data_IF_313769663424
#
_entry.id   IF_313769663424
#
_cell.length_a   1.000
_cell.length_b   1.000
_cell.length_c   1.000
_cell.angle_alpha   90.00
_cell.angle_beta   90.00
_cell.angle_gamma   90.00
#
_symmetry.space_group_name_H-M   'P 1'
#
loop_
_entity.id
_entity.type
_entity.pdbx_description
1 polymer ?
#
# COMPACT_ATOMS: atom_id res chain seq x y z
N UNK A 1 33.17 -6.55 10.13
CA UNK A 1 31.94 -7.43 9.72
C UNK A 1 30.63 -7.11 10.93
N UNK A 2 31.83 -7.38 12.12
CA UNK A 2 30.49 -7.31 13.34
C UNK A 2 29.85 -6.04 14.03
N UNK A 3 30.47 -4.70 12.89
CA UNK A 3 29.44 -3.32 13.16
C UNK A 3 29.09 -2.59 12.23
N UNK A 4 28.65 -4.17 10.93
CA UNK A 4 27.37 -3.70 9.99
C UNK A 4 26.38 -4.31 10.34
N UNK A 5 26.61 -5.39 11.14
CA UNK A 5 24.95 -6.20 11.29
C UNK A 5 24.76 -5.71 13.01
N UNK A 6 24.37 -4.71 13.40
CA UNK A 6 23.65 -4.19 14.88
C UNK A 6 22.38 -5.02 15.04
N UNK A 7 22.38 -5.11 16.36
CA UNK A 7 20.81 -5.64 16.86
C UNK A 7 21.05 -7.05 16.92
N UNK A 8 19.40 -7.35 16.63
CA UNK A 8 19.44 -9.40 17.24
C UNK A 8 19.71 -10.05 15.70
N UNK A 9 20.73 -10.86 15.92
CA UNK A 9 21.20 -11.71 14.75
C UNK A 9 19.61 -12.79 14.16
N UNK A 10 18.62 -13.13 14.82
CA UNK A 10 17.70 -13.99 14.47
C UNK A 10 16.80 -13.13 13.58
N UNK A 11 16.73 -11.82 13.76
CA UNK A 11 15.55 -10.69 12.65
C UNK A 11 16.95 -10.78 12.10
N UNK A 12 17.99 -11.12 11.43
CA UNK A 12 18.98 -10.50 10.85
C UNK A 12 19.04 -12.19 9.56
N UNK A 13 18.48 -13.76 10.53
CA UNK A 13 18.21 -14.66 10.05
C UNK A 13 17.31 -14.95 8.74
N UNK A 14 15.81 -13.88 10.01
CA UNK A 14 14.50 -14.44 8.88
C UNK A 14 14.94 -13.26 8.02
N UNK A 15 15.50 -11.90 8.22
CA UNK A 15 15.66 -11.49 6.89
C UNK A 15 16.20 -11.72 5.70
N UNK A 16 17.20 -12.40 6.10
CA UNK A 16 18.22 -13.47 4.99
C UNK A 16 17.24 -14.64 4.16
N UNK A 17 16.69 -15.20 5.34
CA UNK A 17 15.37 -16.29 4.99
C UNK A 17 14.29 -16.07 4.18
N UNK A 18 13.69 -14.75 4.37
CA UNK A 18 12.68 -13.62 3.52
C UNK A 18 13.46 -13.90 2.23
N UNK A 19 14.22 -13.77 2.27
CA UNK A 19 15.09 -12.96 1.07
C UNK A 19 15.13 -13.91 -0.40
N UNK A 20 15.65 -15.27 0.50
CA UNK A 20 16.04 -16.26 -0.33
C UNK A 20 14.82 -17.04 -0.80
N UNK A 21 13.88 -16.91 0.04
CA UNK A 21 12.46 -17.44 -0.24
C UNK A 21 11.87 -16.75 -1.58
N UNK A 22 11.64 -15.26 -1.35
CA UNK A 22 11.40 -14.61 -2.39
C UNK A 22 11.63 -14.90 -3.80
N UNK A 23 12.94 -15.04 -3.67
CA UNK A 23 13.92 -15.95 -4.86
C UNK A 23 13.12 -16.58 -5.78
N UNK A 24 12.71 -17.95 -4.97
CA UNK A 24 12.87 -18.94 -5.11
C UNK A 24 11.41 -19.13 -5.50
N UNK A 25 10.23 -17.99 -4.74
CA UNK A 25 8.87 -17.51 -5.10
C UNK A 25 8.77 -16.90 -6.79
N UNK A 26 9.64 -16.32 -6.85
CA UNK A 26 10.02 -15.47 -8.28
C UNK A 26 10.36 -16.62 -9.39
N UNK A 27 11.36 -17.49 -8.98
CA UNK A 27 12.21 -18.64 -9.81
C UNK A 27 10.60 -19.22 -10.38
N UNK A 28 9.86 -19.93 -9.18
CA UNK A 28 8.59 -20.92 -9.39
C UNK A 28 7.37 -19.84 -10.45
N UNK A 29 6.81 -18.38 -10.04
CA UNK A 29 6.13 -17.64 -10.70
C UNK A 29 6.67 -17.54 -11.93
N UNK A 30 7.78 -17.10 -12.10
CA UNK A 30 8.10 -16.58 -13.83
C UNK A 30 8.58 -18.20 -14.78
N UNK A 31 8.70 -19.24 -14.09
CA UNK A 31 8.45 -20.19 -15.36
C UNK A 31 7.22 -20.50 -15.66
N UNK A 32 5.83 -19.90 -15.54
CA UNK A 32 4.70 -20.45 -15.64
C UNK A 32 4.57 -18.85 -17.29
N UNK A 33 5.11 -18.07 -16.50
CA UNK A 33 5.06 -16.27 -17.89
C UNK A 33 5.80 -16.76 -18.61
N UNK A 34 7.21 -17.66 -18.36
CA UNK A 34 8.33 -17.52 -19.40
C UNK A 34 7.98 -18.80 -20.85
N UNK A 35 6.80 -19.19 -20.33
CA UNK A 35 6.51 -20.62 -21.29
C UNK A 35 5.80 -19.56 -22.68
N UNK A 36 5.80 -18.34 -22.20
CA UNK A 36 5.19 -17.20 -23.67
C UNK A 36 6.31 -16.86 -23.94
N UNK A 37 6.90 -16.37 -23.29
CA UNK A 37 8.33 -15.24 -23.41
C UNK A 37 9.56 -15.51 -23.94
N UNK A 38 9.94 -17.47 -23.74
CA UNK A 38 11.14 -17.82 -24.42
C UNK A 38 12.47 -17.34 -22.73
N UNK A 39 12.32 -16.14 -22.16
CA UNK A 39 13.36 -15.69 -21.24
C UNK A 39 13.18 -15.99 -19.96
N UNK A 40 13.89 -16.77 -19.44
CA UNK A 40 13.41 -17.74 -18.10
C UNK A 40 14.43 -16.95 -16.98
N UNK A 41 15.58 -16.56 -17.58
CA UNK A 41 16.28 -15.55 -16.46
C UNK A 41 16.57 -14.11 -16.21
N UNK A 42 15.56 -13.30 -17.50
CA UNK A 42 15.33 -11.73 -16.67
C UNK A 42 14.35 -11.42 -15.73
N UNK A 43 13.43 -11.85 -15.67
CA UNK A 43 12.51 -11.79 -14.00
C UNK A 43 13.14 -12.16 -13.00
N UNK A 44 14.24 -13.08 -12.98
CA UNK A 44 14.69 -13.43 -11.85
C UNK A 44 15.89 -12.70 -11.35
N UNK A 45 16.67 -12.55 -12.14
CA UNK A 45 18.15 -11.32 -12.46
C UNK A 45 17.49 -9.93 -12.16
N UNK A 46 16.34 -9.37 -12.74
CA UNK A 46 16.25 -8.09 -12.17
C UNK A 46 15.60 -7.71 -10.92
N UNK A 47 14.51 -9.32 -10.18
CA UNK A 47 14.35 -9.52 -8.93
C UNK A 47 15.67 -9.60 -8.43
N UNK A 48 16.53 -10.31 -8.12
CA UNK A 48 17.62 -10.50 -7.55
C UNK A 48 18.53 -9.02 -7.34
N UNK A 49 18.52 -8.32 -8.44
CA UNK A 49 19.39 -7.03 -8.56
C UNK A 49 18.39 -6.28 -7.63
N UNK A 50 17.46 -6.41 -7.64
CA UNK A 50 16.55 -5.32 -6.94
C UNK A 50 16.25 -5.53 -5.23
N UNK A 51 16.56 -6.88 -4.98
CA UNK A 51 16.37 -7.54 -3.70
C UNK A 51 17.78 -6.67 -2.89
N UNK A 52 18.88 -7.29 -3.78
CA UNK A 52 20.34 -7.11 -3.34
C UNK A 52 20.25 -5.24 -2.88
N UNK A 53 20.02 -4.29 -4.15
CA UNK A 53 20.21 -3.05 -3.91
C UNK A 53 19.48 -2.64 -2.28
N UNK A 54 17.90 -3.29 -2.47
CA UNK A 54 16.95 -3.17 -1.26
C UNK A 54 18.09 -3.51 0.45
N UNK A 55 18.32 -4.88 0.32
CA UNK A 55 19.05 -4.90 1.42
C UNK A 55 20.78 -4.59 1.73
N UNK A 56 21.08 -3.54 0.76
CA UNK A 56 22.26 -2.47 0.82
C UNK A 56 21.51 -1.26 2.04
N UNK A 57 20.26 -0.84 1.38
CA UNK A 57 19.56 0.38 1.47
C UNK A 57 19.50 -0.22 2.88
N UNK A 58 18.83 -1.32 3.41
CA UNK A 58 18.58 -1.82 4.91
C UNK A 58 19.85 -1.65 5.81
N UNK A 59 20.88 -2.22 5.23
CA UNK A 59 22.22 -2.25 5.99
C UNK A 59 22.48 -0.69 6.07
N UNK A 60 22.08 0.01 5.21
CA UNK A 60 22.79 1.77 5.57
C UNK A 60 21.89 2.03 6.42
N UNK A 61 20.27 1.61 6.37
CA UNK A 61 19.46 2.73 6.65
C UNK A 61 19.19 2.44 8.58
N UNK A 62 19.60 1.19 9.15
CA UNK A 62 20.28 0.35 9.85
C UNK A 62 21.37 1.14 11.05
N UNK A 63 22.22 1.17 9.93
CA UNK A 63 23.75 2.09 10.56
C UNK A 63 23.44 3.53 10.75
N UNK A 64 22.30 4.32 10.55
CA UNK A 64 21.96 5.29 10.84
C UNK A 64 21.46 5.74 12.03
N UNK A 65 21.85 6.67 13.35
CA UNK A 65 21.01 6.89 14.20
C UNK A 65 19.54 7.59 14.42
N UNK A 66 18.77 6.78 14.97
CA UNK A 66 17.49 7.19 15.08
C UNK A 66 17.03 8.70 15.47
N UNK A 67 17.84 8.92 15.79
CA UNK A 67 17.72 10.78 15.91
C UNK A 67 17.37 11.62 14.48
N UNK A 68 18.02 10.97 13.19
CA UNK A 68 18.00 11.69 11.96
C UNK A 68 16.66 11.23 11.21
N UNK A 69 16.10 9.70 11.85
CA UNK A 69 14.85 10.02 11.14
C UNK A 69 13.67 11.19 11.64
N UNK A 70 13.92 11.87 12.80
CA UNK A 70 12.95 12.72 13.12
C UNK A 70 12.74 13.98 11.89
N UNK A 71 14.04 13.81 11.11
CA UNK A 71 14.30 14.86 10.04
C UNK A 71 13.37 14.50 8.89
N UNK A 72 13.27 12.95 8.54
CA UNK A 72 12.77 12.30 7.37
C UNK A 72 11.01 12.98 6.65
N UNK A 73 10.61 13.00 8.21
CA UNK A 73 9.86 13.48 7.43
C UNK A 73 9.15 14.69 6.54
N UNK A 74 10.50 15.73 7.69
CA UNK A 74 9.86 17.02 6.76
C UNK A 74 10.26 17.37 5.12
N UNK A 75 11.33 16.32 4.86
CA UNK A 75 11.36 16.20 3.30
C UNK A 75 10.88 14.93 2.72
N UNK A 76 10.29 13.93 3.21
CA UNK A 76 9.76 12.78 2.19
C UNK A 76 8.40 13.06 2.50
N UNK A 77 7.48 13.36 3.32
CA UNK A 77 6.16 13.90 3.17
C UNK A 77 6.33 14.87 2.19
N UNK A 78 6.41 16.23 1.98
CA UNK A 78 5.84 16.93 0.83
C UNK A 78 6.40 16.22 -0.63
N UNK A 79 7.77 15.35 -0.82
CA UNK A 79 8.02 15.12 -2.14
C UNK A 79 7.10 13.81 -2.22
N UNK A 80 6.63 12.75 -1.31
CA UNK A 80 5.78 11.50 -0.97
C UNK A 80 4.49 12.48 -2.40
N UNK A 81 3.88 13.15 -1.63
CA UNK A 81 2.49 13.78 -1.91
C UNK A 81 2.58 14.73 -3.43
N UNK A 82 3.17 15.47 -3.80
CA UNK A 82 4.04 15.45 -4.78
C UNK A 82 3.80 14.72 -6.27
N UNK A 83 4.81 13.34 -5.66
CA UNK A 83 5.32 12.18 -6.29
C UNK A 83 3.69 11.57 -6.50
N UNK A 84 2.71 11.52 -5.57
CA UNK A 84 1.53 11.02 -5.30
C UNK A 84 0.67 11.59 -6.14
N UNK A 85 0.17 13.09 -6.43
CA UNK A 85 -0.05 14.35 -6.92
C UNK A 85 0.21 14.16 -8.72
N UNK A 86 0.97 14.30 -8.79
CA UNK A 86 1.53 13.88 -10.22
C UNK A 86 1.16 12.58 -10.77
N UNK A 87 1.65 11.58 -10.61
CA UNK A 87 0.78 9.72 -11.12
C UNK A 87 -0.45 10.24 -11.07
N UNK A 88 -0.84 10.42 -10.13
CA UNK A 88 -2.47 10.59 -10.25
C UNK A 88 -2.70 11.47 -11.63
N UNK A 89 -2.32 12.76 -11.39
CA UNK A 89 -2.61 13.83 -12.78
C UNK A 89 -2.11 12.87 -14.19
N UNK A 90 -1.01 12.39 -14.34
CA UNK A 90 -0.39 11.63 -15.36
C UNK A 90 -1.86 10.06 -15.69
N UNK A 91 -2.32 9.81 -14.80
CA UNK A 91 -3.22 8.94 -15.15
C UNK A 91 -4.45 9.30 -15.21
N UNK A 92 -5.06 10.41 -14.64
CA UNK A 92 -6.07 10.99 -15.71
C UNK A 92 -5.53 12.03 -16.74
N UNK A 93 -4.48 12.05 -16.97
CA UNK A 93 -4.02 12.86 -18.63
C UNK A 93 -4.13 11.90 -19.51
N UNK A 94 -2.72 11.17 -19.38
CA UNK A 94 -2.76 10.18 -20.11
C UNK A 94 -3.69 8.88 -20.77
N UNK A 95 -4.24 8.45 -19.75
CA UNK A 95 -4.87 7.33 -19.52
C UNK A 95 -4.52 6.03 -19.58
N UNK A 96 -2.79 6.22 -19.67
CA UNK A 96 -2.11 5.23 -19.21
C UNK A 96 -2.48 4.46 -17.93
N UNK A 97 -2.81 3.36 -17.74
CA UNK A 97 -3.66 2.87 -16.26
C UNK A 97 -2.94 0.89 -16.90
N UNK A 98 -2.10 0.61 -15.59
CA UNK A 98 -1.70 -0.81 -15.58
C UNK A 98 -2.84 -1.46 -14.83
N UNK A 99 -3.74 -2.60 -15.38
CA UNK A 99 -4.52 -2.78 -14.62
C UNK A 99 -5.85 -1.74 -14.03
N UNK A 100 -6.04 -0.73 -14.81
CA UNK A 100 -7.29 0.12 -14.53
C UNK A 100 -6.87 1.40 -13.71
N UNK A 101 -5.51 1.39 -13.43
CA UNK A 101 -5.24 2.11 -11.99
C UNK A 101 -3.48 2.62 -12.66
N UNK A 102 -3.39 3.95 -11.86
CA UNK A 102 -2.33 4.99 -12.41
C UNK A 102 -1.88 4.91 -10.92
N UNK A 103 -0.73 3.73 -10.97
CA UNK A 103 0.25 3.60 -9.58
C UNK A 103 1.47 3.45 -9.94
N UNK A 104 1.79 3.14 -11.16
CA UNK A 104 3.33 2.78 -11.14
C UNK A 104 3.49 3.81 -11.71
N UNK A 105 5.36 4.49 -11.24
CA UNK A 105 6.04 5.20 -12.47
C UNK A 105 7.44 4.37 -12.61
N UNK A 106 7.82 4.35 -13.85
CA UNK A 106 8.70 3.78 -14.37
C UNK A 106 10.18 4.98 -14.42
N UNK A 107 11.06 4.82 -13.81
CA UNK A 107 12.14 5.41 -13.60
C UNK A 107 13.85 4.64 -14.20
N UNK A 108 14.33 4.82 -15.06
CA UNK A 108 15.62 4.26 -15.38
C UNK A 108 15.30 2.74 -15.57
N UNK A 109 13.85 2.14 -15.79
CA UNK A 109 13.76 0.87 -16.00
C UNK A 109 13.40 0.16 -14.78
N UNK A 110 12.70 0.77 -13.75
CA UNK A 110 12.50 0.78 -12.72
C UNK A 110 11.30 0.70 -12.27
N UNK A 111 10.32 -0.07 -12.34
CA UNK A 111 8.99 0.11 -11.55
C UNK A 111 9.20 0.59 -10.23
N UNK A 112 8.55 1.76 -10.31
CA UNK A 112 8.16 2.57 -8.71
C UNK A 112 7.16 3.30 -8.36
N UNK A 113 6.48 2.17 -6.81
CA UNK A 113 5.07 3.30 -6.50
C UNK A 113 5.44 3.98 -5.69
N UNK A 114 4.67 5.35 -5.67
CA UNK A 114 4.96 6.56 -4.75
C UNK A 114 4.10 6.41 -3.62
N UNK A 115 3.06 5.19 -3.73
CA UNK A 115 2.37 5.24 -2.39
C UNK A 115 3.00 4.56 -1.26
N UNK A 116 3.89 3.65 -1.79
CA UNK A 116 4.87 2.91 -0.82
C UNK A 116 5.75 4.30 -0.39
N UNK A 117 6.33 4.89 -0.90
CA UNK A 117 7.29 6.40 -0.15
C UNK A 117 6.14 6.86 0.49
N UNK A 118 4.69 7.02 0.12
CA UNK A 118 4.23 8.18 1.07
C UNK A 118 3.58 7.19 2.39
N UNK A 119 3.05 5.70 2.54
CA UNK A 119 2.79 5.43 3.79
C UNK A 119 4.11 5.18 4.16
N UNK A 120 5.33 5.03 4.04
CA UNK A 120 6.75 5.46 5.16
C UNK A 120 6.81 6.76 6.11
N UNK A 121 6.48 7.89 4.83
CA UNK A 121 6.62 9.05 4.81
C UNK A 121 5.36 9.64 5.84
N UNK A 122 4.31 9.15 5.80
CA UNK A 122 3.01 9.32 7.05
C UNK A 122 2.88 8.52 8.48
N UNK A 123 3.48 7.22 8.09
CA UNK A 123 3.75 6.68 9.71
C UNK A 123 5.08 7.18 10.52
N UNK A 124 6.36 7.44 9.81
CA UNK A 124 7.25 8.00 10.40
C UNK A 124 7.03 9.46 11.02
N UNK A 125 6.06 10.34 10.26
CA UNK A 125 5.37 12.27 10.50
C UNK A 125 4.41 11.64 11.51
N UNK A 126 3.94 10.05 11.89
CA UNK A 126 2.70 10.62 12.66
C UNK A 126 3.23 9.73 14.31
N UNK A 127 4.14 9.03 13.67
CA UNK A 127 5.16 8.76 14.98
C UNK A 127 5.58 9.73 15.75
N UNK A 128 6.45 10.60 15.28
CA UNK A 128 7.09 11.83 15.26
C UNK A 128 6.35 12.94 16.15
N UNK A 129 5.07 13.44 15.38
CA UNK A 129 3.99 13.92 15.85
C UNK A 129 3.03 13.65 17.01
N UNK A 130 3.31 12.15 17.64
CA UNK A 130 2.62 11.54 18.55
C UNK A 130 3.84 11.79 19.66
N UNK A 131 5.26 11.11 19.63
CA UNK A 131 6.41 11.44 20.33
C UNK A 131 6.42 12.70 20.49
N UNK A 132 6.37 13.89 20.20
CA UNK A 132 6.77 15.18 20.82
C UNK A 132 5.33 16.19 21.41
N UNK A 133 4.14 15.38 20.72
CA UNK A 133 2.99 15.80 21.50
C UNK A 133 2.01 15.04 22.61
N UNK A 134 3.07 14.73 23.15
CA UNK A 134 2.34 13.68 24.74
C UNK A 134 2.50 15.09 26.02
N UNK A 135 1.40 14.49 26.69
CA UNK A 135 0.88 15.04 28.06
C UNK A 135 0.84 14.04 28.82
N UNK A 136 1.07 14.52 30.32
CA UNK A 136 1.13 13.18 31.22
C UNK A 136 -0.52 12.73 31.26
N UNK A 137 -1.40 13.19 30.45
CA UNK A 137 -2.86 12.59 30.34
C UNK A 137 -3.26 11.85 28.81
N UNK A 138 -1.96 12.11 28.49
CA UNK A 138 -1.69 11.76 27.05
C UNK A 138 -1.65 12.24 25.99
N UNK A 139 -2.12 11.93 24.72
CA UNK A 139 -1.34 12.46 23.31
C UNK A 139 -2.55 14.20 23.30
N UNK A 140 -1.94 15.28 23.26
CA UNK A 140 -2.25 16.42 23.29
C UNK A 140 -3.51 16.75 21.78
N UNK A 141 -4.87 17.12 22.48
CA UNK A 141 -5.50 17.40 21.25
C UNK A 141 -5.54 17.85 19.58
N UNK A 142 -4.34 18.56 19.93
CA UNK A 142 -3.94 19.16 18.16
C UNK A 142 -3.44 17.93 17.53
N UNK A 143 -2.63 16.94 18.24
CA UNK A 143 -1.99 15.66 17.40
C UNK A 143 -2.80 14.89 17.16
N UNK A 144 -4.02 15.07 17.26
CA UNK A 144 -5.00 13.84 16.60
C UNK A 144 -5.57 15.17 15.05
N UNK A 145 -5.11 16.28 15.14
CA UNK A 145 -5.37 17.07 14.74
C UNK A 145 -4.64 17.17 13.15
N UNK A 146 -3.46 17.21 13.33
CA UNK A 146 -2.17 17.41 12.76
C UNK A 146 -1.87 15.66 12.22
N UNK A 147 -2.18 14.61 12.69
CA UNK A 147 -2.25 13.16 11.80
C UNK A 147 -3.19 13.10 11.38
N UNK A 148 -4.75 13.48 11.83
CA UNK A 148 -5.66 13.34 10.51
C UNK A 148 -5.38 14.30 9.24
N UNK A 149 -4.77 15.34 9.47
CA UNK A 149 -4.74 16.21 7.80
C UNK A 149 -3.55 15.52 6.88
N UNK A 150 -2.43 15.12 7.44
CA UNK A 150 -1.07 14.75 7.40
C UNK A 150 -1.78 13.14 6.08
N UNK A 151 -2.49 12.02 7.36
CA UNK A 151 -2.99 10.93 6.70
C UNK A 151 -4.03 10.93 5.80
N UNK A 152 -5.36 12.03 6.16
CA UNK A 152 -6.69 11.99 5.18
C UNK A 152 -6.00 12.51 3.87
N UNK A 153 -4.59 13.62 4.11
CA UNK A 153 -3.98 14.35 2.27
C UNK A 153 -3.49 12.92 1.46
N UNK A 154 -3.29 11.96 2.57
CA UNK A 154 -2.03 10.99 1.64
C UNK A 154 -3.50 9.58 1.04
N UNK A 155 -4.09 9.51 2.22
CA UNK A 155 -5.70 8.39 1.80
C UNK A 155 -6.44 8.90 0.28
N UNK A 156 -6.35 10.42 1.06
CA UNK A 156 -7.59 10.68 -0.36
C UNK A 156 -6.76 11.15 -1.54
N UNK A 157 -5.43 10.82 -1.83
CA UNK A 157 -4.52 10.48 -3.06
C UNK A 157 -4.86 9.26 -3.15
N UNK A 158 -4.68 8.33 -2.57
CA UNK A 158 -4.14 6.84 -2.53
C UNK A 158 -5.77 6.02 -3.08
N UNK A 159 -6.74 6.72 -2.43
CA UNK A 159 -7.68 5.92 -2.70
C UNK A 159 -8.68 5.62 -3.97
N UNK A 160 -8.58 6.49 -5.06
CA UNK A 160 -9.49 6.62 -5.88
C UNK A 160 -8.40 5.48 -6.71
N UNK A 161 -7.43 5.30 -6.72
CA UNK A 161 -6.37 4.13 -7.40
C UNK A 161 -6.00 2.93 -6.58
N UNK A 162 -6.16 2.92 -5.06
CA UNK A 162 -5.95 2.11 -4.20
C UNK A 162 -6.64 2.38 -2.70
N UNK A 163 -7.86 1.96 -2.73
CA UNK A 163 -8.74 1.79 -1.78
C UNK A 163 -7.92 0.81 -0.52
N UNK A 164 -7.87 -0.02 -0.88
CA UNK A 164 -7.62 -1.64 -0.09
C UNK A 164 -5.80 -0.77 0.68
N UNK A 165 -5.13 -0.20 0.18
CA UNK A 165 -3.83 0.66 0.22
C UNK A 165 -4.03 1.72 0.91
N UNK A 166 -5.34 2.52 1.08
CA UNK A 166 -5.52 3.87 1.67
C UNK A 166 -6.03 3.07 3.05
N UNK A 167 -7.26 2.18 2.90
CA UNK A 167 -7.41 1.32 4.32
C UNK A 167 -6.49 0.99 5.07
N UNK A 168 -5.62 0.30 4.66
CA UNK A 168 -4.01 0.10 5.47
C UNK A 168 -3.56 0.94 6.23
N UNK A 169 -3.53 1.74 5.71
CA UNK A 169 -2.40 2.95 5.97
C UNK A 169 -3.07 3.52 6.87
N UNK A 170 -4.74 3.93 6.93
CA UNK A 170 -5.59 4.27 7.78
C UNK A 170 -5.54 3.83 9.24
N UNK A 171 -5.67 2.31 9.06
CA UNK A 171 -5.53 1.08 9.69
C UNK A 171 -4.17 0.92 10.58
N UNK A 172 -3.05 1.32 10.16
CA UNK A 172 -2.15 1.50 10.95
C UNK A 172 -2.10 2.48 11.82
N UNK A 173 -2.11 3.90 10.80
CA UNK A 173 -2.48 5.16 11.90
C UNK A 173 -3.14 5.58 13.00
N UNK A 174 -4.46 4.32 12.82
CA UNK A 174 -5.10 4.21 13.78
C UNK A 174 -4.91 3.24 15.16
N UNK A 175 -3.64 2.39 14.73
CA UNK A 175 -3.29 1.51 15.97
C UNK A 175 -2.36 2.36 16.55
N UNK A 176 -1.58 3.49 15.75
CA UNK A 176 -0.38 4.01 16.27
C UNK A 176 -1.15 5.17 17.24
N UNK A 177 -2.07 5.74 16.63
CA UNK A 177 -3.11 6.73 17.91
C UNK A 177 -3.64 6.23 19.02
N UNK A 178 -3.70 4.77 18.65
CA UNK A 178 -4.47 3.99 20.02
C UNK A 178 -3.69 3.74 21.40
N UNK A 179 -2.33 3.30 20.30
CA UNK A 179 -1.13 3.04 21.50
C UNK A 179 -0.22 4.44 21.76
N UNK A 180 -0.28 5.85 21.06
CA UNK A 180 -0.14 6.90 21.44
C UNK A 180 -1.18 7.60 22.29
N UNK A 181 -2.01 7.07 23.05
CA UNK A 181 -3.22 7.25 23.65
C UNK A 181 -3.69 8.22 23.38
N UNK A 182 -3.96 8.72 22.36
CA UNK A 182 -5.06 9.48 21.47
C UNK A 182 -6.39 9.57 22.23
N UNK A 183 -7.40 10.27 22.66
CA UNK A 183 -7.98 10.08 23.32
C UNK A 183 -9.11 9.19 22.87
N UNK A 184 -9.63 7.88 23.30
CA UNK A 184 -10.46 7.22 22.92
C UNK A 184 -12.02 7.64 22.37
N UNK A 185 -12.33 8.95 23.17
CA UNK A 185 -13.79 9.41 22.79
C UNK A 185 -13.57 9.71 20.87
N UNK A 186 -12.44 10.43 20.96
CA UNK A 186 -12.46 10.61 19.31
C UNK A 186 -11.68 9.87 18.36
N UNK A 187 -10.92 8.23 18.79
CA UNK A 187 -10.80 7.03 17.88
C UNK A 187 -12.17 6.58 17.90
N UNK A 188 -13.31 6.47 18.79
CA UNK A 188 -14.82 6.11 18.27
C UNK A 188 -15.10 6.72 17.49
N UNK A 189 -15.45 7.96 17.90
CA UNK A 189 -16.17 8.82 16.69
C UNK A 189 -15.45 8.93 15.24
N UNK A 190 -14.36 8.29 15.26
CA UNK A 190 -13.47 8.35 13.89
C UNK A 190 -14.07 7.08 13.03
N UNK A 191 -14.03 5.77 13.95
CA UNK A 191 -14.52 4.58 13.59
C UNK A 191 -15.84 4.89 13.31
N UNK A 192 -17.06 4.93 13.83
CA UNK A 192 -18.15 5.66 13.55
C UNK A 192 -18.10 6.52 12.35
N UNK A 193 -17.77 7.54 12.56
CA UNK A 193 -18.02 8.72 11.23
C UNK A 193 -16.80 7.20 9.83
N UNK A 194 -16.19 6.65 9.59
CA UNK A 194 -15.90 6.41 8.83
C UNK A 194 -17.00 5.15 8.50
N UNK A 195 -16.74 4.02 9.51
CA UNK A 195 -18.62 3.27 9.45
C UNK A 195 -19.66 3.98 8.76
N UNK A 196 -19.94 4.82 9.00
CA UNK A 196 -21.17 5.54 8.23
C UNK A 196 -20.90 5.55 6.59
N UNK A 197 -19.49 6.61 6.58
CA UNK A 197 -19.17 7.07 4.92
C UNK A 197 -18.97 5.80 4.53
N UNK A 198 -18.60 4.28 4.58
CA UNK A 198 -18.53 3.28 4.18
C UNK A 198 -20.14 2.70 3.72
N UNK A 199 -20.69 2.46 4.53
CA UNK A 199 -22.30 2.00 4.79
C UNK A 199 -22.91 2.88 3.06
N UNK A 200 -22.64 4.59 3.32
CA UNK A 200 -23.03 5.36 2.44
C UNK A 200 -22.56 5.00 1.14
N UNK A 201 -21.32 4.87 1.27
CA UNK A 201 -20.26 4.75 -0.28
C UNK A 201 -21.04 3.54 -0.75
N UNK A 202 -21.13 2.64 0.15
CA UNK A 202 -21.68 0.47 -0.07
C UNK A 202 -23.03 1.11 -1.01
N UNK A 203 -24.60 1.34 -0.44
CA UNK A 203 -25.21 1.99 -0.58
C UNK A 203 -25.39 2.59 -2.04
N UNK A 204 -24.39 3.44 -1.60
CA UNK A 204 -24.56 4.82 -3.35
C UNK A 204 -23.42 3.99 -4.69
N UNK A 205 -22.76 2.86 -4.16
CA UNK A 205 -22.59 2.44 -4.89
C UNK A 205 -23.43 1.20 -5.69
N UNK A 206 -24.47 0.74 -4.85
CA UNK A 206 -25.24 -0.07 -5.62
C UNK A 206 -26.26 0.23 -6.34
N UNK A 207 -26.73 1.51 -5.74
CA UNK A 207 -27.64 2.27 -6.46
C UNK A 207 -27.17 2.79 -7.89
N UNK A 208 -26.24 3.39 -7.83
CA UNK A 208 -25.91 3.52 -9.56
C UNK A 208 -25.69 2.21 -10.65
N UNK A 209 -26.56 2.43 -12.26
CA UNK A 209 -26.32 2.04 -13.16
C UNK A 209 -25.26 1.48 -13.69
N UNK A 210 -24.99 -0.04 -13.90
CA UNK A 210 -23.81 -0.09 -14.68
C UNK A 210 -22.73 0.46 -15.61
N UNK A 211 -23.98 1.01 -16.42
CA UNK A 211 -23.28 2.03 -17.67
C UNK A 211 -22.76 3.44 -17.58
N UNK A 212 -22.82 3.94 -15.85
CA UNK A 212 -22.64 5.44 -15.74
C UNK A 212 -21.32 5.74 -16.27
N UNK A 213 -20.36 6.43 -17.23
CA UNK A 213 -19.17 6.56 -17.15
C UNK A 213 -19.01 8.10 -16.50
N UNK A 214 -18.87 8.16 -15.06
CA UNK A 214 -18.55 9.22 -14.34
C UNK A 214 -16.41 9.42 -14.72
N UNK A 215 -15.98 9.96 -15.49
CA UNK A 215 -14.37 9.95 -15.54
C UNK A 215 -13.83 10.01 -14.09
N UNK A 216 -14.58 10.40 -12.99
CA UNK A 216 -13.31 10.37 -11.48
C UNK A 216 -13.57 8.90 -11.23
N UNK A 217 -14.61 8.16 -11.63
CA UNK A 217 -14.65 6.93 -10.85
C UNK A 217 -14.54 5.82 -11.49
N UNK A 218 -13.45 5.79 -12.31
CA UNK A 218 -13.42 4.42 -13.35
C UNK A 218 -13.02 3.33 -12.93
N UNK A 219 -12.92 3.25 -11.21
CA UNK A 219 -12.55 1.64 -10.65
C UNK A 219 -13.97 1.73 -10.06
N UNK A 220 -14.91 2.51 -10.36
CA UNK A 220 -16.40 1.85 -9.72
C UNK A 220 -16.78 0.58 -10.28
N UNK A 221 -16.66 0.20 -11.18
CA UNK A 221 -16.97 -1.16 -11.97
C UNK A 221 -16.12 -2.16 -10.91
N UNK A 222 -15.09 -2.07 -10.92
CA UNK A 222 -14.17 -3.13 -10.19
C UNK A 222 -14.72 -3.19 -8.77
N UNK A 223 -15.38 -2.00 -8.13
CA UNK A 223 -15.52 -2.12 -6.39
C UNK A 223 -17.13 -2.57 -6.63
N UNK A 224 -17.92 -2.40 -7.79
CA UNK A 224 -19.14 -3.00 -7.62
C UNK A 224 -18.91 -4.44 -7.72
N UNK A 225 -18.09 -4.65 -8.73
CA UNK A 225 -18.13 -6.58 -9.07
C UNK A 225 -17.45 -6.90 -8.00
N UNK A 226 -16.74 -6.46 -7.33
CA UNK A 226 -16.21 -7.13 -5.91
C UNK A 226 -17.31 -7.31 -4.92
N UNK A 227 -18.01 -6.27 -4.64
CA UNK A 227 -18.72 -6.40 -3.57
C UNK A 227 -20.57 -7.33 -3.92
N UNK A 228 -20.33 -7.57 -5.63
CA UNK A 228 -21.22 -7.97 -6.00
C UNK A 228 -21.02 -9.60 -5.91
N UNK A 229 -19.37 -9.98 -6.50
CA UNK A 229 -19.11 -11.21 -6.46
C UNK A 229 -19.14 -11.83 -4.58
N UNK A 230 -19.26 -10.87 -3.84
CA UNK A 230 -19.02 -11.30 -2.24
C UNK A 230 -20.03 -12.00 -1.63
N UNK A 231 -21.08 -11.12 -2.35
CA UNK A 231 -22.43 -11.17 -1.84
C UNK A 231 -22.80 -12.23 -2.78
N UNK A 232 -22.90 -12.30 -3.86
CA UNK A 232 -23.53 -13.68 -4.22
C UNK A 232 -22.71 -14.57 -4.70
N UNK A 233 -22.77 -15.25 -4.40
CA UNK A 233 -21.90 -16.85 -4.29
C UNK A 233 -22.75 -17.63 -5.66
N UNK A 234 -22.63 -16.75 -6.93
CA UNK A 234 -22.20 -17.41 -8.05
C UNK A 234 -20.88 -18.76 -8.13
N UNK A 235 -21.22 -19.57 -8.12
CA UNK A 235 -19.73 -20.56 -8.89
C UNK A 235 -20.37 -20.26 -10.34
N UNK A 236 -19.21 -19.89 -10.64
CA UNK A 236 -19.14 -19.58 -12.43
C UNK A 236 -19.42 -20.67 -12.93
N UNK A 237 -20.04 -20.67 -13.85
CA UNK A 237 -20.27 -21.94 -14.81
C UNK A 237 -19.36 -22.26 -15.51
N UNK A 238 -18.88 -23.97 -15.36
CA UNK A 238 -17.48 -24.05 -16.42
C UNK A 238 -17.59 -23.61 -17.79
N UNK A 239 -18.19 -23.23 -18.18
CA UNK A 239 -18.62 -22.55 -19.98
C UNK A 239 -18.20 -21.32 -19.76
N UNK A 240 -17.98 -20.02 -18.64
CA UNK A 240 -17.26 -18.80 -18.66
C UNK A 240 -16.07 -19.03 -17.69
N UNK A 241 -15.68 -19.91 -17.36
CA UNK A 241 -14.45 -19.86 -17.24
C UNK A 241 -13.35 -19.11 -17.60
N UNK A 242 -12.84 -18.09 -17.66
CA UNK A 242 -11.52 -17.45 -18.29
C UNK A 242 -10.10 -17.72 -17.35
N UNK A 243 -9.23 -18.70 -18.33
CA UNK A 243 -8.11 -18.80 -17.90
C UNK A 243 -7.71 -18.37 -17.46
N UNK A 244 -7.10 -17.21 -18.22
CA UNK A 244 -6.50 -15.65 -17.76
C UNK A 244 -6.80 -15.16 -16.51
N UNK A 245 -8.03 -15.13 -16.19
CA UNK A 245 -8.99 -14.14 -15.26
C UNK A 245 -9.11 -14.75 -13.96
N UNK A 246 -9.61 -16.37 -14.52
CA UNK A 246 -10.00 -16.90 -13.16
C UNK A 246 -9.06 -17.73 -12.82
N UNK A 247 -7.27 -17.92 -13.19
CA UNK A 247 -6.69 -18.83 -12.78
C UNK A 247 -5.88 -18.70 -11.49
N UNK A 248 -6.08 -17.48 -10.81
CA UNK A 248 -5.68 -17.38 -9.35
C UNK A 248 -6.67 -17.96 -8.60
N UNK A 249 -7.78 -17.97 -8.88
CA UNK A 249 -8.76 -18.44 -8.01
C UNK A 249 -8.69 -19.60 -8.19
N UNK A 250 -8.32 -20.20 -9.30
CA UNK A 250 -8.55 -21.91 -9.25
C UNK A 250 -7.35 -22.41 -8.74
N UNK A 251 -6.36 -22.14 -8.61
CA UNK A 251 -4.96 -22.16 -8.23
C UNK A 251 -5.03 -22.07 -6.71
N UNK A 252 -5.77 -20.96 -6.23
CA UNK A 252 -5.82 -20.94 -4.66
C UNK A 252 -7.73 -22.03 -3.90
N UNK A 253 -7.73 -22.69 -4.39
CA UNK A 253 -8.74 -23.75 -4.62
C UNK A 253 -8.62 -25.13 -4.36
N UNK A 254 -7.43 -25.16 -5.19
CA UNK A 254 -6.58 -26.32 -5.39
C UNK A 254 -5.54 -26.29 -4.13
N UNK A 255 -4.81 -25.59 -4.29
CA UNK A 255 -3.73 -25.52 -3.15
C UNK A 255 -4.63 -25.65 -1.63
#
# INVERSE_FOLDING_TARGET
LKNIFKGDKVIWIIFLCLCLISIIEVFSAASTLTYKSGDHWGPITQHSIILMVGAVVVVLMHNIPYKWFQVFPVFLYPVSVVLLAFVTLMGVITGDRVNGAARWMSFMGLQFQPSELAKMAVVIAVSFILSKRQDDEGANPKAFKYIMIITGLVCLLIAPENLSTAMLLFGVVFLMMFIGRVAARKLLLLIGSLGLVGVIGVVFLLAIPKDSDIPFLHRFDTWKSRITNFTEKEEVPAAKFDIDKDAQIAHARIA
#
